data_IF_360044195999
#
_entry.id   IF_360044195999
#
_cell.length_a   1.000
_cell.length_b   1.000
_cell.length_c   1.000
_cell.angle_alpha   90.00
_cell.angle_beta   90.00
_cell.angle_gamma   90.00
#
_symmetry.space_group_name_H-M   'P 1'
#
loop_
_entity.id
_entity.type
_entity.pdbx_description
1 polymer ?
#
# COMPACT_ATOMS: atom_id res chain seq x y z
N UNK A 1 -9.47 -20.61 12.30
CA UNK A 1 -10.18 -21.95 13.06
C UNK A 1 -8.83 -23.19 13.48
N UNK A 2 -8.94 -24.08 14.50
CA UNK A 2 -8.33 -24.78 14.87
C UNK A 2 -7.99 -26.11 13.21
N UNK A 3 -8.31 -26.01 12.36
CA UNK A 3 -8.46 -26.98 11.16
C UNK A 3 -7.40 -26.35 10.51
N UNK A 4 -6.90 -24.86 10.49
CA UNK A 4 -6.39 -24.46 9.50
C UNK A 4 -4.93 -24.13 10.06
N UNK A 5 -4.10 -24.78 11.19
CA UNK A 5 -3.10 -25.32 11.73
C UNK A 5 -2.65 -26.10 12.02
N UNK A 6 -0.98 -26.52 11.26
CA UNK A 6 -0.73 -27.63 11.43
C UNK A 6 0.97 -27.41 12.12
N UNK A 7 0.26 -28.10 13.39
CA UNK A 7 1.16 -28.51 14.57
C UNK A 7 2.23 -29.74 14.37
N UNK A 8 3.83 -29.31 14.11
CA UNK A 8 4.89 -30.32 14.13
C UNK A 8 5.42 -30.17 15.27
N UNK A 9 5.68 -31.45 16.22
CA UNK A 9 6.85 -31.34 17.13
C UNK A 9 7.82 -32.61 16.65
N UNK A 10 9.37 -32.32 17.01
CA UNK A 10 9.78 -32.89 16.97
C UNK A 10 10.44 -34.07 17.43
N UNK A 11 10.18 -35.12 16.80
CA UNK A 11 9.96 -37.30 17.59
C UNK A 11 11.56 -36.97 18.35
N UNK A 12 12.68 -36.24 17.53
CA UNK A 12 13.84 -36.73 18.77
C UNK A 12 14.51 -35.40 19.46
N UNK A 13 14.52 -35.41 20.73
CA UNK A 13 14.72 -34.51 21.51
C UNK A 13 16.41 -34.63 21.82
N UNK A 14 16.55 -33.59 21.55
CA UNK A 14 18.08 -33.36 21.73
C UNK A 14 18.15 -32.86 23.09
N UNK A 15 17.47 -32.11 23.46
CA UNK A 15 17.49 -31.27 25.08
C UNK A 15 16.06 -31.12 25.48
N UNK A 16 16.43 -30.74 26.84
CA UNK A 16 15.30 -31.55 27.80
C UNK A 16 13.59 -30.54 27.39
N UNK A 17 13.78 -30.00 26.33
CA UNK A 17 12.46 -29.47 26.18
C UNK A 17 12.25 -30.01 24.37
N UNK A 18 11.00 -29.57 23.79
CA UNK A 18 10.46 -30.32 22.79
C UNK A 18 10.78 -29.03 21.92
N UNK A 19 11.38 -29.44 20.46
CA UNK A 19 10.93 -28.53 19.22
C UNK A 19 9.56 -28.23 18.68
N UNK A 20 8.92 -27.50 18.13
CA UNK A 20 7.41 -27.20 18.06
C UNK A 20 7.49 -25.91 17.09
N UNK A 21 7.22 -26.68 15.53
CA UNK A 21 6.41 -26.06 14.60
C UNK A 21 4.82 -25.60 14.37
N UNK A 22 4.53 -24.47 14.28
CA UNK A 22 3.13 -23.91 14.05
C UNK A 22 3.30 -24.08 12.46
N UNK A 23 2.35 -24.09 11.59
CA UNK A 23 2.26 -23.50 10.11
C UNK A 23 0.62 -23.05 10.06
N UNK A 24 0.75 -21.54 9.66
CA UNK A 24 -0.85 -21.13 9.53
C UNK A 24 -0.87 -21.27 8.24
N UNK A 25 -2.12 -21.59 7.45
CA UNK A 25 -2.77 -21.63 6.36
C UNK A 25 -2.75 -20.37 5.68
N UNK A 26 -2.74 -19.28 6.30
CA UNK A 26 -2.03 -17.93 5.23
C UNK A 26 -0.86 -17.84 5.89
N UNK A 27 0.14 -18.89 5.74
CA UNK A 27 1.48 -18.92 4.74
C UNK A 27 2.64 -18.59 5.94
N UNK A 28 2.11 -17.94 7.33
CA UNK A 28 2.82 -17.61 8.21
C UNK A 28 3.47 -18.96 8.86
N UNK A 29 4.54 -18.75 9.79
CA UNK A 29 4.94 -20.03 10.69
C UNK A 29 5.96 -19.50 11.95
N UNK A 30 5.04 -20.35 13.21
CA UNK A 30 5.59 -19.37 14.18
C UNK A 30 7.23 -20.59 14.98
N UNK A 31 7.89 -20.60 15.29
CA UNK A 31 8.59 -21.54 15.82
C UNK A 31 8.90 -21.44 17.46
N UNK A 32 9.06 -22.51 18.04
CA UNK A 32 9.09 -22.67 19.14
C UNK A 32 10.18 -23.55 19.93
N UNK A 33 11.51 -23.49 20.55
CA UNK A 33 12.86 -23.67 21.06
C UNK A 33 13.30 -24.36 19.62
N UNK A 34 13.34 -23.63 18.57
CA UNK A 34 13.85 -24.11 17.06
C UNK A 34 15.23 -23.55 16.89
N UNK A 35 16.50 -23.55 16.66
CA UNK A 35 17.51 -22.93 16.60
C UNK A 35 17.59 -22.19 15.41
N UNK A 36 17.91 -21.17 15.44
CA UNK A 36 18.22 -19.95 13.71
C UNK A 36 18.62 -20.59 12.56
N UNK A 37 19.28 -22.02 12.84
CA UNK A 37 19.95 -22.62 11.46
C UNK A 37 19.03 -23.37 10.95
N UNK A 38 18.69 -24.01 12.06
CA UNK A 38 16.90 -24.96 11.98
C UNK A 38 16.06 -24.19 11.18
N UNK A 39 15.41 -23.14 11.91
CA UNK A 39 14.70 -22.17 11.64
C UNK A 39 14.47 -21.76 9.63
N UNK A 40 15.91 -21.36 9.79
CA UNK A 40 16.29 -21.02 8.21
C UNK A 40 16.29 -22.11 7.37
N UNK A 41 16.89 -22.92 7.62
CA UNK A 41 17.15 -24.64 6.85
C UNK A 41 15.03 -24.84 6.64
N UNK A 42 14.13 -24.68 7.45
CA UNK A 42 12.83 -24.89 7.09
C UNK A 42 12.04 -23.93 6.35
N UNK A 43 12.66 -22.61 6.56
CA UNK A 43 11.57 -21.39 5.97
C UNK A 43 12.73 -21.65 4.32
N UNK A 44 13.60 -21.74 3.82
CA UNK A 44 14.42 -22.54 3.09
C UNK A 44 13.58 -23.32 1.90
N UNK A 45 12.93 -24.61 2.92
CA UNK A 45 12.91 -25.73 1.89
C UNK A 45 10.63 -25.09 1.52
N UNK A 46 10.18 -24.34 2.32
CA UNK A 46 9.05 -24.30 2.15
C UNK A 46 8.71 -22.61 1.04
N UNK A 47 9.89 -22.37 0.83
CA UNK A 47 10.37 -20.61 -0.32
C UNK A 47 9.60 -21.22 -1.63
N UNK A 48 10.02 -22.57 -1.91
CA UNK A 48 9.14 -23.29 -2.74
C UNK A 48 7.92 -23.60 -3.37
N UNK A 49 7.19 -23.31 -1.85
CA UNK A 49 5.85 -23.80 -1.99
C UNK A 49 4.52 -22.69 -1.51
N UNK A 50 5.64 -21.05 -1.59
CA UNK A 50 4.66 -20.03 -1.43
C UNK A 50 4.04 -19.98 -2.45
N UNK A 51 2.77 -19.40 -1.99
CA UNK A 51 1.84 -18.46 -3.02
C UNK A 51 1.55 -17.24 -2.98
N UNK A 52 1.74 -16.53 -3.67
CA UNK A 52 1.48 -14.87 -3.32
C UNK A 52 2.30 -14.19 -2.47
N UNK A 53 3.79 -14.38 -2.96
CA UNK A 53 4.57 -14.49 -2.21
C UNK A 53 4.54 -12.59 -1.58
N UNK A 54 5.20 -12.51 -0.27
CA UNK A 54 5.49 -11.11 -0.22
C UNK A 54 7.22 -10.67 -0.32
N UNK A 55 6.71 -9.55 -0.14
CA UNK A 55 8.18 -8.55 -0.43
C UNK A 55 9.54 -9.16 0.78
N UNK A 56 10.37 -9.84 0.74
CA UNK A 56 11.50 -10.51 0.89
C UNK A 56 11.78 -9.11 2.35
N UNK A 57 12.15 -7.64 1.52
CA UNK A 57 12.72 -6.82 2.97
C UNK A 57 11.25 -6.69 3.63
N UNK A 58 10.39 -6.99 3.42
CA UNK A 58 9.04 -6.64 4.47
C UNK A 58 8.52 -7.82 5.25
N UNK A 59 9.32 -9.19 4.92
CA UNK A 59 9.06 -10.25 5.74
C UNK A 59 10.25 -10.05 6.68
N UNK A 60 11.03 -9.60 6.65
CA UNK A 60 12.35 -9.75 7.14
C UNK A 60 12.45 -8.60 8.57
N UNK A 61 11.67 -7.40 7.85
CA UNK A 61 11.23 -6.02 8.85
C UNK A 61 10.03 -6.54 9.73
N UNK A 62 9.01 -7.38 9.63
CA UNK A 62 7.95 -7.74 10.00
C UNK A 62 8.10 -9.23 10.93
N UNK A 63 9.80 -9.57 10.91
CA UNK A 63 9.46 -10.77 11.51
C UNK A 63 9.58 -10.96 13.01
N UNK A 64 9.15 -11.28 13.48
CA UNK A 64 8.73 -10.88 14.97
C UNK A 64 9.32 -12.07 16.23
N UNK A 65 10.15 -12.14 17.16
CA UNK A 65 10.55 -12.90 18.07
C UNK A 65 10.41 -12.50 19.60
N UNK A 66 9.68 -13.53 20.70
CA UNK A 66 9.25 -13.43 22.18
C UNK A 66 10.21 -14.16 22.43
N UNK A 67 10.84 -14.14 23.64
CA UNK A 67 10.87 -15.06 24.57
C UNK A 67 10.16 -15.64 25.34
N UNK A 68 10.31 -17.12 25.73
CA UNK A 68 9.15 -17.57 27.23
C UNK A 68 10.68 -17.96 27.84
N UNK A 69 9.41 -18.79 29.19
CA UNK A 69 9.99 -19.50 30.14
C UNK A 69 9.03 -19.83 31.09
N UNK A 70 9.63 -20.81 31.86
CA UNK A 70 8.51 -21.66 32.55
C UNK A 70 8.48 -20.73 34.02
N UNK A 71 7.02 -20.71 34.73
CA UNK A 71 6.75 -20.17 35.91
C UNK A 71 7.38 -20.71 37.19
N UNK A 72 8.21 -20.60 37.92
CA UNK A 72 8.78 -21.10 39.66
C UNK A 72 6.85 -21.81 40.07
N UNK A 73 6.45 -22.20 40.13
CA UNK A 73 5.49 -22.59 40.43
C UNK A 73 3.87 -22.95 39.60
N UNK A 74 2.98 -22.83 40.10
CA UNK A 74 1.17 -23.35 39.94
C UNK A 74 1.04 -21.94 39.91
N UNK A 75 1.48 -21.04 38.57
CA UNK A 75 1.28 -19.71 37.98
C UNK A 75 0.73 -19.64 36.72
N UNK A 76 -0.82 -18.88 36.44
CA UNK A 76 -1.35 -18.67 35.40
C UNK A 76 -0.11 -18.61 34.26
N UNK A 77 -0.76 -18.73 32.79
CA UNK A 77 0.66 -18.19 31.88
C UNK A 77 -0.01 -17.00 31.84
N UNK A 78 1.00 -16.21 31.62
CA UNK A 78 0.96 -14.66 31.63
C UNK A 78 1.86 -14.38 30.89
N UNK A 79 1.66 -12.87 30.29
CA UNK A 79 2.85 -11.83 29.45
C UNK A 79 2.96 -11.05 29.81
N UNK A 80 4.62 -10.98 30.80
CA UNK A 80 4.51 -9.46 31.03
C UNK A 80 6.59 -8.82 30.75
N UNK A 81 6.49 -7.83 30.06
CA UNK A 81 8.26 -7.20 29.36
C UNK A 81 8.17 -7.97 28.17
N UNK A 82 7.21 -8.18 27.31
CA UNK A 82 7.55 -9.25 25.87
C UNK A 82 8.00 -10.29 26.14
N UNK A 83 8.20 -11.18 27.74
CA UNK A 83 8.33 -12.67 27.82
C UNK A 83 6.87 -13.58 28.78
N UNK A 84 7.26 -14.40 27.79
CA UNK A 84 6.09 -15.24 28.09
C UNK A 84 6.49 -16.42 29.10
N UNK A 85 5.46 -16.44 29.99
CA UNK A 85 5.38 -17.14 31.07
C UNK A 85 4.66 -17.85 31.23
N UNK A 86 5.21 -19.37 30.97
CA UNK A 86 4.64 -20.48 30.31
C UNK A 86 4.29 -21.86 31.96
N UNK A 87 2.68 -21.74 32.71
CA UNK A 87 2.43 -22.72 33.05
C UNK A 87 3.02 -24.39 32.69
N UNK A 88 4.19 -24.79 33.42
CA UNK A 88 4.49 -26.04 33.43
C UNK A 88 3.16 -27.38 33.33
N UNK A 89 2.42 -26.63 34.67
CA UNK A 89 1.59 -27.76 34.73
C UNK A 89 -0.05 -27.76 34.47
N UNK A 90 0.17 -26.67 33.11
CA UNK A 90 -1.28 -26.27 32.92
C UNK A 90 -1.81 -27.04 31.24
N UNK A 91 -2.30 -26.38 30.23
CA UNK A 91 -2.78 -26.40 29.02
C UNK A 91 -1.89 -25.71 28.31
N UNK A 92 -0.65 -26.24 28.56
CA UNK A 92 0.36 -25.81 27.49
C UNK A 92 0.29 -25.54 26.11
N UNK A 93 -0.02 -26.25 25.36
CA UNK A 93 -0.44 -26.58 24.00
C UNK A 93 -1.54 -25.92 23.21
N UNK A 94 -2.55 -25.57 24.01
CA UNK A 94 -3.90 -24.43 23.73
C UNK A 94 -3.21 -23.23 24.19
N UNK A 95 -2.14 -23.01 25.11
CA UNK A 95 -1.32 -22.02 25.35
C UNK A 95 -0.78 -21.45 24.18
N UNK A 96 0.82 -22.55 23.92
CA UNK A 96 1.16 -21.60 22.92
C UNK A 96 0.68 -22.13 21.57
N UNK A 97 -0.31 -22.32 21.35
CA UNK A 97 -1.24 -22.34 20.17
C UNK A 97 -1.44 -20.42 19.83
N UNK A 98 -2.52 -20.49 21.43
CA UNK A 98 -2.89 -18.92 21.65
C UNK A 98 -1.65 -17.81 21.21
N UNK A 99 -0.56 -18.00 21.75
CA UNK A 99 0.59 -17.58 21.59
C UNK A 99 0.79 -16.92 20.45
N UNK A 100 1.17 -18.87 19.62
CA UNK A 100 1.26 -18.54 17.86
C UNK A 100 0.28 -17.74 17.08
N UNK A 101 -0.90 -18.20 17.40
CA UNK A 101 -1.99 -17.22 16.37
C UNK A 101 -1.77 -16.03 16.85
N UNK A 102 -1.62 -15.54 18.04
CA UNK A 102 -1.59 -14.10 18.27
C UNK A 102 -0.44 -13.47 17.40
N UNK A 103 0.80 -14.04 17.74
CA UNK A 103 1.99 -13.50 16.68
C UNK A 103 1.63 -13.56 15.52
N UNK A 104 1.14 -14.63 14.78
CA UNK A 104 1.12 -14.60 13.49
C UNK A 104 -0.15 -13.57 12.73
N UNK A 105 -1.06 -13.01 13.45
CA UNK A 105 -2.11 -12.04 13.61
C UNK A 105 -1.25 -10.78 13.50
N UNK A 106 -0.34 -10.96 14.42
CA UNK A 106 0.66 -8.94 14.77
C UNK A 106 1.22 -9.09 13.53
N UNK A 107 2.31 -10.53 13.11
CA UNK A 107 2.94 -10.32 11.57
C UNK A 107 2.10 -9.57 10.35
N UNK A 108 1.05 -10.16 10.64
CA UNK A 108 0.09 -9.89 9.52
C UNK A 108 -0.33 -8.37 9.21
N UNK A 109 -1.00 -7.90 10.11
CA UNK A 109 -0.99 -6.88 10.27
C UNK A 109 -0.28 -5.71 10.29
N UNK A 110 1.32 -5.98 10.43
CA UNK A 110 2.48 -5.09 10.04
C UNK A 110 2.49 -5.58 8.51
N UNK A 111 2.76 -6.54 7.94
CA UNK A 111 2.76 -6.87 6.62
C UNK A 111 1.15 -5.57 5.78
N UNK A 112 0.09 -6.01 6.35
CA UNK A 112 -0.76 -5.08 6.02
C UNK A 112 -0.50 -3.74 5.87
N UNK A 113 -0.13 -3.24 7.15
CA UNK A 113 0.09 -1.71 7.38
C UNK A 113 1.00 -1.58 6.00
N UNK A 114 2.43 -2.31 6.14
CA UNK A 114 3.62 -1.72 5.00
C UNK A 114 2.64 -1.70 3.50
N UNK A 115 1.74 -2.39 3.53
CA UNK A 115 1.00 -2.88 2.24
C UNK A 115 0.21 -1.70 1.55
N UNK A 116 -0.30 -1.56 2.77
CA UNK A 116 -1.56 0.00 2.94
C UNK A 116 -0.45 1.21 2.74
N UNK A 117 0.34 1.28 3.35
CA UNK A 117 1.57 2.54 3.22
C UNK A 117 2.31 2.68 1.77
N UNK A 118 2.42 1.44 1.21
CA UNK A 118 3.12 1.75 -0.34
C UNK A 118 1.59 2.28 -1.39
N UNK A 119 0.77 1.74 -0.92
CA UNK A 119 -0.70 1.80 -1.95
C UNK A 119 -0.86 3.35 -1.40
N UNK A 120 -1.44 4.02 -0.73
CA UNK A 120 -1.07 5.42 -0.27
C UNK A 120 -0.44 5.76 -1.21
N UNK A 121 1.23 5.87 -0.69
CA UNK A 121 2.02 6.80 -1.63
C UNK A 121 1.83 6.25 -3.01
N UNK A 122 1.21 5.47 -3.75
CA UNK A 122 1.00 5.39 -5.30
C UNK A 122 -0.07 6.39 -5.53
N UNK A 123 -0.90 5.99 -4.63
CA UNK A 123 -2.16 7.44 -4.87
C UNK A 123 -1.58 8.28 -4.67
N UNK A 124 -0.76 8.75 -3.92
CA UNK A 124 -0.18 10.37 -3.44
C UNK A 124 0.24 10.96 -5.03
N UNK A 125 1.18 9.91 -5.69
CA UNK A 125 1.49 10.25 -6.92
C UNK A 125 1.02 10.30 -8.00
N UNK A 126 0.16 9.21 -8.30
CA UNK A 126 -1.16 9.24 -9.36
C UNK A 126 -1.52 10.79 -9.19
N UNK A 127 -2.41 11.28 -8.47
CA UNK A 127 -2.67 12.41 -8.05
C UNK A 127 -1.54 13.72 -8.53
N UNK A 128 -1.11 13.93 -8.29
CA UNK A 128 0.52 14.69 -8.45
C UNK A 128 0.61 14.73 -9.97
N UNK A 129 0.78 13.47 -10.52
CA UNK A 129 1.06 13.22 -11.78
C UNK A 129 -0.29 14.12 -12.92
N UNK A 130 -1.66 13.50 -12.22
CA UNK A 130 -2.99 14.10 -12.57
C UNK A 130 -2.83 15.75 -12.58
N UNK A 131 -2.87 15.83 -11.71
CA UNK A 131 -2.46 17.88 -11.56
C UNK A 131 -1.79 18.67 -12.54
N UNK A 132 -0.47 17.91 -11.88
CA UNK A 132 -0.08 18.48 -13.35
C UNK A 132 -0.44 18.46 -14.79
N UNK A 133 -1.07 17.52 -15.01
CA UNK A 133 -1.43 16.97 -16.29
C UNK A 133 -2.80 18.09 -16.49
N UNK A 134 -3.33 18.29 -15.64
CA UNK A 134 -4.70 19.02 -15.50
C UNK A 134 -4.11 20.20 -16.11
N UNK A 135 -3.47 20.51 -15.01
CA UNK A 135 -2.73 22.10 -15.23
C UNK A 135 -2.14 22.35 -16.52
N UNK A 136 -1.53 21.73 -17.03
CA UNK A 136 -1.09 21.63 -18.49
C UNK A 136 -1.96 22.41 -19.77
N UNK A 137 -3.31 21.53 -19.72
CA UNK A 137 -4.51 20.73 -20.22
C UNK A 137 -5.32 22.71 -19.91
N UNK A 138 -5.02 22.95 -19.10
CA UNK A 138 -5.94 24.38 -18.79
C UNK A 138 -5.15 25.36 -19.34
N UNK A 139 -3.74 25.55 -18.71
CA UNK A 139 -3.15 26.27 -19.33
C UNK A 139 -3.01 26.76 -21.48
N UNK A 140 -3.23 25.29 -21.91
CA UNK A 140 -3.03 25.42 -23.38
C UNK A 140 -4.78 25.79 -23.75
N UNK A 141 -5.93 25.64 -22.57
CA UNK A 141 -6.65 26.39 -23.00
C UNK A 141 -7.08 27.51 -22.89
N UNK A 142 -6.64 28.00 -21.98
CA UNK A 142 -6.38 29.61 -21.94
C UNK A 142 -5.52 30.27 -22.97
N UNK A 143 -4.38 29.82 -23.15
CA UNK A 143 -3.72 29.92 -24.59
C UNK A 143 -4.60 30.07 -25.83
N UNK A 144 -5.16 28.99 -26.07
CA UNK A 144 -6.15 28.55 -27.26
C UNK A 144 -7.69 29.99 -27.23
N UNK A 145 -7.99 30.16 -25.68
CA UNK A 145 -8.83 30.85 -25.38
C UNK A 145 -8.74 32.91 -25.73
N UNK A 146 -7.37 33.30 -25.82
CA UNK A 146 -6.94 34.11 -25.89
C UNK A 146 -6.92 34.63 -27.30
N UNK A 147 -5.76 33.45 -28.14
CA UNK A 147 -5.56 33.63 -29.24
C UNK A 147 -6.98 33.52 -30.35
N UNK A 148 -8.43 32.92 -29.85
CA UNK A 148 -9.38 33.29 -30.21
C UNK A 148 -10.35 34.47 -30.40
N UNK A 149 -10.14 35.40 -28.85
CA UNK A 149 -10.22 36.54 -28.54
C UNK A 149 -9.40 37.77 -29.52
N UNK A 150 -8.26 37.72 -29.64
CA UNK A 150 -7.65 38.13 -30.32
C UNK A 150 -8.11 38.36 -31.82
N UNK A 151 -8.29 37.36 -32.72
CA UNK A 151 -8.79 36.56 -33.61
C UNK A 151 -9.72 37.01 -34.10
N UNK A 152 -11.48 36.99 -32.90
CA UNK A 152 -12.38 37.82 -32.99
C UNK A 152 -12.49 38.94 -32.75
N UNK A 153 -11.65 39.81 -32.12
CA UNK A 153 -11.78 41.18 -32.23
C UNK A 153 -10.83 41.81 -33.38
N UNK A 154 -9.97 41.24 -34.02
CA UNK A 154 -9.11 42.40 -35.28
C UNK A 154 -10.26 41.39 -36.16
N UNK A 155 -11.05 40.65 -36.64
CA UNK A 155 -12.22 40.23 -37.41
C UNK A 155 -13.71 41.01 -37.31
N UNK A 156 -13.79 41.60 -35.87
CA UNK A 156 -14.98 42.60 -35.59
C UNK A 156 -14.09 43.87 -36.09
N UNK A 157 -12.98 44.50 -35.77
CA UNK A 157 -11.90 45.53 -36.33
C UNK A 157 -12.52 45.65 -37.85
N UNK A 158 -11.80 44.40 -38.60
CA UNK A 158 -11.91 44.74 -39.95
C UNK A 158 -13.34 44.86 -40.83
N UNK A 159 -14.68 44.01 -40.05
CA UNK A 159 -15.83 44.17 -40.33
C UNK A 159 -16.48 45.84 -40.19
N UNK A 160 -15.96 46.26 -39.06
CA UNK A 160 -16.45 48.11 -38.97
C UNK A 160 -15.44 48.85 -39.73
N UNK A 161 -14.34 48.18 -40.15
CA UNK A 161 -14.10 49.24 -40.99
C UNK A 161 -14.35 48.93 -42.56
N UNK A 162 -14.66 47.95 -42.85
CA UNK A 162 -15.74 47.50 -44.55
C UNK A 162 -16.49 48.35 -44.22
N UNK A 163 -17.59 48.32 -42.80
CA UNK A 163 -19.22 48.56 -42.83
C UNK A 163 -18.98 50.38 -43.12
N UNK A 164 -17.72 51.14 -42.46
CA UNK A 164 -17.89 52.60 -42.89
C UNK A 164 -17.33 52.82 -44.16
N UNK A 165 -16.36 52.16 -44.80
CA UNK A 165 -15.80 52.69 -46.23
C UNK A 165 -17.12 52.25 -47.01
N UNK A 166 -18.51 51.16 -47.12
CA UNK A 166 -19.55 51.23 -47.82
C UNK A 166 -20.50 52.47 -47.57
N UNK A 167 -20.37 53.01 -46.45
CA UNK A 167 -21.38 54.32 -46.21
C UNK A 167 -20.96 55.04 -46.74
N UNK A 168 -19.68 55.55 -46.33
CA UNK A 168 -19.10 56.91 -46.66
C UNK A 168 -19.17 57.38 -48.21
N UNK A 169 -18.48 55.42 -49.02
CA UNK A 169 -19.18 55.64 -50.88
C UNK A 169 -20.47 55.75 -51.16
N UNK A 170 -21.34 55.63 -50.61
CA UNK A 170 -22.80 55.72 -50.95
C UNK A 170 -22.66 57.52 -50.67
N UNK A 171 -22.42 57.86 -49.35
CA UNK A 171 -22.87 59.37 -48.95
C UNK A 171 -22.15 60.11 -50.42
N UNK A 172 -20.67 59.93 -51.08
CA UNK A 172 -20.19 60.19 -51.42
C UNK A 172 -20.75 60.38 -53.08
N UNK A 173 -21.14 59.17 -53.30
CA UNK A 173 -22.06 58.82 -54.44
C UNK A 173 -23.13 59.93 -55.00
N UNK A 174 -23.69 59.71 -53.68
CA UNK A 174 -24.73 60.35 -53.42
C UNK A 174 -24.97 62.14 -53.99
N UNK A 175 -23.98 62.66 -53.12
CA UNK A 175 -23.35 63.78 -53.36
C UNK A 175 -23.32 64.14 -54.95
N UNK A 176 -21.86 63.36 -55.86
CA UNK A 176 -21.77 63.48 -56.91
C UNK A 176 -22.72 63.42 -58.06
N UNK A 177 -23.44 62.41 -58.08
CA UNK A 177 -25.25 63.19 -58.48
C UNK A 177 -25.89 64.05 -58.06
N UNK A 178 -25.70 64.31 -56.89
CA UNK A 178 -26.36 65.88 -56.72
C UNK A 178 -25.54 67.08 -56.99
N UNK A 179 -24.10 66.87 -57.57
CA UNK A 179 -23.59 67.70 -57.92
C UNK A 179 -23.63 68.29 -59.82
N UNK A 180 -23.54 67.03 -60.22
CA UNK A 180 -23.76 66.76 -61.71
C UNK A 180 -25.41 66.69 -62.24
#
# INVERSE_FOLDING_TARGET
DANDVLHMVATYQLETEHREIYFFREGSVVFWNVAELERANVLRYLKSYEEGKYDEQAVEEESESLTYRYSEGPSKTKLVNDKIFLNPEGQTDLEKYTFSNAMTLSVKLGIWEASLDRYINNIEYVSEVMNVKLNHCIELMELLKSHLSEQHASRLEWIIIILIMVEVGFELLHFLERLY
#
